data_IF_447404603850
#
_entry.id   IF_447404603850
#
_cell.length_a   1.000
_cell.length_b   1.000
_cell.length_c   1.000
_cell.angle_alpha   90.00
_cell.angle_beta   90.00
_cell.angle_gamma   90.00
#
_symmetry.space_group_name_H-M   'P 1'
#
loop_
_entity.id
_entity.type
_entity.pdbx_description
1 polymer ?
#
# COMPACT_ATOMS: atom_id res chain seq x y z
N UNK A 1 21.36 -44.56 40.26
CA UNK A 1 22.76 -44.16 39.94
C UNK A 1 22.92 -44.65 38.08
N UNK A 2 22.43 -45.96 38.03
CA UNK A 2 22.35 -46.15 36.64
C UNK A 2 22.09 -45.20 35.62
N UNK A 3 20.82 -44.07 36.06
CA UNK A 3 20.30 -43.14 35.17
C UNK A 3 21.01 -42.05 34.80
N UNK A 4 21.82 -42.05 36.24
CA UNK A 4 22.65 -40.38 35.84
C UNK A 4 23.72 -40.54 35.17
N UNK A 5 24.28 -41.68 34.82
CA UNK A 5 25.49 -42.26 33.94
C UNK A 5 24.73 -42.04 32.80
N UNK A 6 24.08 -42.76 32.23
CA UNK A 6 23.28 -42.93 31.53
C UNK A 6 22.74 -41.64 30.46
N UNK A 7 22.85 -40.25 31.24
CA UNK A 7 21.61 -39.39 31.49
C UNK A 7 23.13 -38.52 30.97
N UNK A 8 24.16 -38.74 31.70
CA UNK A 8 25.66 -37.77 31.34
C UNK A 8 26.41 -38.46 29.63
N UNK A 9 25.79 -39.64 30.06
CA UNK A 9 27.03 -39.97 28.79
C UNK A 9 25.83 -39.97 27.04
N UNK A 10 24.19 -39.26 27.23
CA UNK A 10 23.24 -38.97 26.40
C UNK A 10 23.81 -37.36 26.07
N UNK A 11 23.95 -36.77 27.48
CA UNK A 11 24.33 -35.00 27.23
C UNK A 11 25.65 -35.20 26.81
N UNK A 12 26.75 -35.89 26.67
CA UNK A 12 27.71 -35.62 26.26
C UNK A 12 28.14 -35.91 24.59
N UNK A 13 27.38 -36.88 23.93
CA UNK A 13 27.11 -36.63 22.96
C UNK A 13 26.54 -35.82 21.90
N UNK A 14 25.50 -34.99 22.52
CA UNK A 14 24.95 -33.70 22.23
C UNK A 14 25.98 -32.54 22.30
N UNK A 15 26.26 -32.12 23.24
CA UNK A 15 27.40 -31.32 23.99
C UNK A 15 28.33 -31.17 22.63
N UNK A 16 28.97 -32.92 22.06
CA UNK A 16 30.16 -32.77 21.31
C UNK A 16 29.71 -32.56 20.13
N UNK A 17 28.17 -32.79 19.09
CA UNK A 17 27.61 -31.90 18.38
C UNK A 17 27.38 -30.76 18.70
N UNK A 18 27.00 -29.81 19.35
CA UNK A 18 26.78 -28.43 19.62
C UNK A 18 28.09 -28.07 19.70
N UNK A 19 29.31 -27.77 20.12
CA UNK A 19 30.31 -27.75 19.92
C UNK A 19 30.95 -27.49 18.95
N UNK A 20 30.67 -28.76 18.10
CA UNK A 20 31.06 -28.51 16.62
C UNK A 20 30.46 -27.64 15.76
N UNK A 21 29.15 -27.84 16.03
CA UNK A 21 28.25 -26.78 14.68
C UNK A 21 27.91 -25.60 15.63
N UNK A 22 27.95 -25.18 16.84
CA UNK A 22 27.79 -23.81 16.78
C UNK A 22 28.85 -22.82 16.80
N UNK A 23 30.03 -23.01 16.76
CA UNK A 23 30.61 -21.74 16.46
C UNK A 23 30.58 -21.31 14.92
N UNK A 24 29.90 -22.57 13.96
CA UNK A 24 30.51 -22.21 12.59
C UNK A 24 28.88 -21.40 12.42
N UNK A 25 27.95 -22.02 13.11
CA UNK A 25 26.35 -21.52 12.97
C UNK A 25 26.31 -19.87 13.70
N UNK A 26 26.91 -19.10 14.72
CA UNK A 26 27.69 -18.26 15.12
C UNK A 26 27.97 -17.36 14.34
N UNK A 27 29.34 -17.80 13.71
CA UNK A 27 29.72 -17.37 12.72
C UNK A 27 29.42 -17.07 11.49
N UNK A 28 28.26 -17.84 11.00
CA UNK A 28 27.21 -17.15 9.85
C UNK A 28 26.35 -16.50 10.25
N UNK A 29 25.84 -16.34 11.52
CA UNK A 29 24.98 -15.48 12.09
C UNK A 29 25.54 -13.84 12.05
N UNK A 30 27.01 -14.13 12.61
CA UNK A 30 27.56 -12.90 12.59
C UNK A 30 27.62 -11.98 10.83
N UNK A 31 28.54 -13.06 9.93
CA UNK A 31 28.52 -12.60 8.67
C UNK A 31 27.22 -12.13 8.11
N UNK A 32 26.03 -12.86 8.51
CA UNK A 32 24.96 -12.02 8.13
C UNK A 32 24.40 -10.72 8.49
N UNK A 33 25.35 -10.51 10.24
CA UNK A 33 24.78 -9.11 10.85
C UNK A 33 25.55 -7.91 10.03
N UNK A 34 26.82 -8.08 9.40
CA UNK A 34 27.69 -8.15 8.90
C UNK A 34 27.46 -7.17 7.45
N UNK A 35 26.63 -8.30 6.70
CA UNK A 35 25.46 -8.25 5.77
C UNK A 35 24.68 -7.06 5.72
N UNK A 36 24.27 -7.26 6.19
CA UNK A 36 22.62 -6.43 6.92
C UNK A 36 23.47 -4.51 7.45
N UNK A 37 24.56 -4.44 8.17
CA UNK A 37 24.82 -3.28 8.32
C UNK A 37 25.63 -2.90 7.31
N UNK A 38 25.93 -2.99 6.18
CA UNK A 38 26.44 -2.92 4.81
C UNK A 38 25.27 -2.23 4.09
N UNK A 39 24.53 -3.43 4.47
CA UNK A 39 23.49 -2.94 3.10
C UNK A 39 22.75 -1.64 4.01
N UNK A 40 21.98 -1.79 5.10
CA UNK A 40 21.84 -0.36 5.75
C UNK A 40 22.99 0.93 5.46
N UNK A 41 23.98 0.74 5.28
CA UNK A 41 24.55 1.61 5.52
C UNK A 41 24.88 1.96 3.50
N UNK A 42 24.44 1.77 3.15
CA UNK A 42 24.24 1.77 1.39
C UNK A 42 23.03 2.23 0.95
N UNK A 43 21.94 1.69 2.03
CA UNK A 43 20.45 2.33 2.14
C UNK A 43 19.92 3.56 2.20
N UNK A 44 21.00 3.68 3.56
CA UNK A 44 21.07 4.64 4.11
C UNK A 44 21.78 6.25 3.00
N UNK A 45 22.02 6.07 2.49
CA UNK A 45 22.59 7.02 1.34
C UNK A 45 21.23 7.39 0.25
N UNK A 46 20.66 7.12 0.30
CA UNK A 46 19.58 6.74 -0.66
C UNK A 46 18.22 7.31 -0.24
N UNK A 47 18.00 6.68 1.36
CA UNK A 47 16.33 6.54 2.11
C UNK A 47 16.65 7.20 3.28
N UNK A 48 15.49 7.80 4.28
CA UNK A 48 15.46 8.21 5.34
C UNK A 48 15.03 6.59 5.93
N UNK A 49 16.33 6.64 6.38
CA UNK A 49 16.10 5.10 7.35
C UNK A 49 15.69 5.57 8.96
N UNK A 50 14.98 4.75 9.60
CA UNK A 50 14.51 4.91 11.25
C UNK A 50 15.95 4.58 11.76
N UNK A 51 16.31 5.58 12.48
CA UNK A 51 17.38 5.46 13.65
C UNK A 51 17.18 3.81 14.12
N UNK A 52 15.90 3.15 14.47
CA UNK A 52 15.67 2.33 15.18
C UNK A 52 15.88 0.94 14.96
N UNK A 53 15.64 1.10 13.40
CA UNK A 53 16.61 0.01 12.70
C UNK A 53 17.87 -0.87 13.08
N UNK A 54 19.07 0.54 12.47
CA UNK A 54 20.48 0.88 12.96
C UNK A 54 20.50 0.11 14.11
N UNK A 55 19.89 1.10 15.36
CA UNK A 55 20.33 0.77 16.85
C UNK A 55 20.01 -0.78 16.74
N UNK A 56 18.81 -1.79 16.27
CA UNK A 56 18.53 -3.03 16.23
C UNK A 56 19.58 -3.67 15.81
N UNK A 57 20.14 -3.42 15.12
CA UNK A 57 21.51 -4.89 14.06
C UNK A 57 22.54 -4.20 14.77
N UNK A 58 22.84 -3.49 15.74
CA UNK A 58 24.12 -2.72 16.38
C UNK A 58 23.47 -3.56 17.58
N UNK A 59 22.38 -4.07 18.34
CA UNK A 59 22.34 -4.66 19.42
C UNK A 59 22.51 -6.22 19.32
N UNK A 60 21.86 -6.60 18.10
CA UNK A 60 22.27 -8.12 17.88
C UNK A 60 23.67 -8.75 17.43
N UNK A 61 24.69 -7.37 17.08
CA UNK A 61 25.64 -7.48 16.68
C UNK A 61 26.62 -7.61 17.94
N UNK A 62 26.29 -6.64 19.31
CA UNK A 62 26.68 -7.36 20.72
C UNK A 62 26.40 -8.49 21.10
N UNK A 63 25.24 -8.60 21.15
CA UNK A 63 24.39 -9.73 21.42
C UNK A 63 24.84 -10.88 21.06
N UNK A 64 25.29 -11.37 19.73
CA UNK A 64 26.18 -12.15 18.98
C UNK A 64 28.05 -11.91 19.10
N UNK A 65 28.27 -11.49 19.49
CA UNK A 65 29.84 -11.19 20.02
C UNK A 65 30.03 -11.73 21.67
N UNK A 66 28.65 -11.05 22.24
CA UNK A 66 28.94 -11.91 23.52
C UNK A 66 28.41 -13.13 23.77
N UNK A 67 27.49 -13.80 22.66
CA UNK A 67 26.93 -15.33 22.99
C UNK A 67 28.69 -15.72 22.34
N UNK A 68 29.18 -15.54 21.83
CA UNK A 68 30.40 -16.26 20.74
C UNK A 68 31.53 -16.22 22.41
N UNK A 69 31.74 -15.59 22.85
CA UNK A 69 32.47 -15.06 24.12
C UNK A 69 32.09 -15.90 25.20
N UNK A 70 31.21 -16.51 25.60
CA UNK A 70 30.37 -17.66 26.48
C UNK A 70 30.79 -18.89 25.61
N UNK A 71 30.18 -18.51 24.68
CA UNK A 71 30.52 -20.27 23.66
C UNK A 71 32.32 -21.07 23.72
N UNK A 72 33.05 -19.83 23.52
CA UNK A 72 34.72 -19.97 23.48
C UNK A 72 34.71 -20.44 24.90
N UNK A 73 34.33 -19.78 26.54
CA UNK A 73 34.67 -19.56 27.33
C UNK A 73 34.25 -21.78 27.80
N UNK A 74 32.90 -21.76 27.23
CA UNK A 74 31.96 -23.31 27.42
C UNK A 74 32.72 -24.32 26.77
N UNK A 75 33.38 -24.29 25.37
CA UNK A 75 34.42 -25.13 25.07
C UNK A 75 35.86 -25.14 25.96
N UNK A 76 36.30 -23.87 26.18
CA UNK A 76 37.21 -24.69 27.12
C UNK A 76 37.35 -25.27 28.33
N UNK A 77 36.41 -24.85 29.41
CA UNK A 77 36.29 -25.13 30.45
C UNK A 77 35.54 -26.84 30.34
N UNK A 78 35.02 -26.90 29.18
CA UNK A 78 34.30 -28.31 28.85
C UNK A 78 36.04 -28.97 28.51
N UNK A 79 37.23 -28.83 27.56
CA UNK A 79 38.12 -29.23 27.45
C UNK A 79 39.08 -29.59 29.00
N UNK A 80 38.42 -28.48 29.93
CA UNK A 80 39.30 -28.73 31.38
C UNK A 80 38.32 -29.56 31.79
N UNK A 81 37.10 -29.88 31.70
CA UNK A 81 36.23 -30.79 32.29
C UNK A 81 35.79 -30.15 33.77
N UNK A 82 35.42 -29.26 33.85
CA UNK A 82 35.28 -28.38 34.95
C UNK A 82 34.04 -28.22 35.53
N UNK A 83 33.18 -28.92 34.18
CA UNK A 83 31.63 -28.70 34.34
C UNK A 83 31.18 -29.93 34.58
N UNK A 84 30.01 -30.66 34.54
CA UNK A 84 29.31 -31.50 34.46
C UNK A 84 28.37 -31.70 32.88
N UNK A 85 28.82 -32.45 32.41
CA UNK A 85 28.17 -32.20 30.67
C UNK A 85 26.52 -31.74 30.63
N UNK A 86 25.88 -32.49 31.78
CA UNK A 86 24.21 -32.10 31.99
C UNK A 86 24.01 -30.47 31.55
N UNK A 87 24.54 -30.11 32.86
CA UNK A 87 24.51 -28.74 32.86
C UNK A 87 24.77 -27.65 31.42
N UNK A 88 26.14 -28.16 31.00
CA UNK A 88 27.24 -27.43 30.00
C UNK A 88 26.21 -28.18 28.80
N UNK A 89 25.23 -28.70 28.27
CA UNK A 89 24.05 -29.20 27.43
C UNK A 89 23.28 -27.88 27.52
N UNK A 90 22.40 -27.79 28.56
CA UNK A 90 21.74 -26.84 29.19
C UNK A 90 22.00 -25.36 28.29
N UNK A 91 22.96 -24.99 29.00
CA UNK A 91 23.49 -23.88 28.68
C UNK A 91 23.61 -23.55 27.11
N UNK A 92 24.61 -24.54 26.00
CA UNK A 92 24.56 -24.58 24.68
C UNK A 92 23.24 -24.82 24.09
N UNK A 93 22.17 -25.23 24.67
CA UNK A 93 20.97 -25.14 24.34
C UNK A 93 20.29 -24.06 24.32
N UNK A 94 20.46 -23.35 24.73
CA UNK A 94 19.84 -22.02 25.30
C UNK A 94 20.48 -21.16 24.32
N UNK A 95 21.80 -20.95 24.50
CA UNK A 95 22.72 -20.16 23.17
C UNK A 95 22.08 -20.49 22.00
N UNK A 96 22.19 -21.88 21.35
CA UNK A 96 21.36 -22.10 20.11
C UNK A 96 19.96 -22.04 19.98
N UNK A 97 19.03 -21.85 21.19
CA UNK A 97 17.70 -21.40 20.87
C UNK A 97 18.06 -19.82 20.66
N UNK A 98 19.10 -18.98 21.24
CA UNK A 98 18.90 -17.27 21.09
C UNK A 98 19.55 -17.23 19.61
N UNK A 99 20.54 -17.31 19.49
CA UNK A 99 21.34 -17.51 18.20
C UNK A 99 20.02 -17.75 16.69
N UNK A 100 19.46 -18.54 16.95
CA UNK A 100 18.14 -19.13 16.07
C UNK A 100 17.16 -17.51 16.20
N UNK A 101 16.39 -17.20 17.23
CA UNK A 101 16.35 -16.26 17.41
C UNK A 101 16.28 -14.64 16.46
N UNK A 102 17.79 -14.74 16.84
CA UNK A 102 18.60 -13.80 16.54
C UNK A 102 18.71 -14.41 14.47
N UNK A 103 18.64 -14.92 14.25
CA UNK A 103 18.57 -15.12 13.23
C UNK A 103 17.52 -15.24 11.99
N UNK A 104 16.52 -15.53 12.92
CA UNK A 104 15.02 -14.86 12.42
C UNK A 104 14.54 -13.64 12.54
N UNK A 105 15.09 -13.12 13.95
CA UNK A 105 15.17 -11.58 13.41
C UNK A 105 15.68 -10.99 12.78
N UNK A 106 16.94 -11.33 12.31
CA UNK A 106 18.01 -10.89 10.83
C UNK A 106 17.00 -10.89 9.58
N UNK A 107 16.11 -11.62 9.50
CA UNK A 107 15.61 -12.48 8.50
C UNK A 107 14.52 -11.51 7.92
N UNK A 108 13.60 -10.90 9.45
CA UNK A 108 12.37 -9.86 9.08
C UNK A 108 13.43 -8.54 8.87
N UNK A 109 14.52 -8.33 9.34
CA UNK A 109 14.96 -6.62 8.68
C UNK A 109 15.35 -6.99 7.71
N UNK A 110 15.92 -8.23 7.15
CA UNK A 110 16.59 -8.56 5.59
C UNK A 110 15.22 -8.04 4.81
N UNK A 111 14.23 -8.76 4.89
CA UNK A 111 12.97 -8.58 4.06
C UNK A 111 12.50 -6.80 4.28
N UNK A 112 12.70 -6.53 5.25
CA UNK A 112 12.12 -4.99 5.33
C UNK A 112 13.66 -4.52 4.24
N UNK A 113 14.21 -4.51 4.57
CA UNK A 113 15.38 -3.25 3.74
C UNK A 113 15.08 -3.95 1.97
N UNK A 114 14.98 -5.38 1.67
CA UNK A 114 14.60 -5.36 0.56
C UNK A 114 13.41 -4.95 0.53
N UNK A 115 12.77 -4.85 0.54
CA UNK A 115 10.99 -3.94 0.64
C UNK A 115 11.27 -2.57 0.05
N UNK A 116 12.16 -1.68 0.89
CA UNK A 116 12.59 -0.78 0.64
C UNK A 116 12.56 -0.16 -0.48
N UNK A 117 13.26 -0.68 -1.35
CA UNK A 117 13.85 -0.29 -2.86
C UNK A 117 12.80 -0.80 -3.85
N UNK A 118 12.37 -2.07 -3.53
CA UNK A 118 10.79 -2.32 -3.90
C UNK A 118 9.78 -1.47 -4.23
N UNK A 119 9.29 -1.37 -3.06
CA UNK A 119 8.60 0.24 -2.46
C UNK A 119 9.04 1.17 -3.29
N UNK A 120 10.05 1.95 -3.78
CA UNK A 120 10.51 2.98 -4.08
C UNK A 120 9.97 3.03 -5.41
N UNK A 121 10.86 1.30 -6.26
CA UNK A 121 10.17 1.18 -7.82
C UNK A 121 9.37 1.71 -8.03
N UNK A 122 8.39 0.60 -7.52
CA UNK A 122 6.77 0.24 -7.34
C UNK A 122 6.06 2.22 -7.53
N UNK A 123 6.08 2.97 -6.12
CA UNK A 123 6.07 4.31 -6.34
C UNK A 123 6.54 5.15 -7.45
N UNK A 124 7.73 5.00 -7.51
CA UNK A 124 7.77 5.50 -9.11
C UNK A 124 7.01 5.04 -10.28
N UNK A 125 7.22 3.77 -10.67
CA UNK A 125 5.85 3.41 -11.57
C UNK A 125 4.30 3.96 -11.31
N UNK A 126 3.98 4.08 -10.29
CA UNK A 126 3.00 4.35 -10.03
C UNK A 126 2.68 5.65 -10.37
N UNK A 127 3.07 6.87 -9.69
CA UNK A 127 3.17 7.81 -9.83
C UNK A 127 3.10 8.34 -11.06
N UNK A 128 3.85 7.68 -12.53
CA UNK A 128 3.94 8.22 -13.66
C UNK A 128 2.50 7.23 -14.18
N UNK A 129 2.08 6.79 -13.65
CA UNK A 129 0.70 5.70 -14.24
C UNK A 129 -0.39 6.73 -13.77
N UNK A 130 -0.49 7.56 -12.82
CA UNK A 130 -1.45 8.28 -11.91
C UNK A 130 -1.37 9.33 -12.62
N UNK A 131 -0.18 10.16 -12.80
CA UNK A 131 -0.12 11.30 -14.31
C UNK A 131 -0.66 11.38 -15.33
N UNK A 132 -0.42 10.02 -16.00
CA UNK A 132 -0.96 9.18 -17.59
C UNK A 132 -2.74 9.33 -17.23
N UNK A 133 -3.57 8.40 -16.42
CA UNK A 133 -4.56 9.16 -15.59
C UNK A 133 -5.05 10.02 -15.33
N UNK A 134 -4.95 11.20 -15.14
CA UNK A 134 -5.01 12.74 -14.70
C UNK A 134 -4.84 13.01 -16.26
N UNK A 135 -4.06 13.17 -16.88
CA UNK A 135 -4.39 13.38 -18.76
C UNK A 135 -5.21 12.71 -18.96
N UNK A 136 -5.33 11.63 -19.01
CA UNK A 136 -6.62 10.96 -19.91
C UNK A 136 -8.15 11.34 -19.35
N UNK A 137 -8.23 10.87 -17.86
CA UNK A 137 -9.42 11.49 -17.22
C UNK A 137 -9.63 13.52 -17.85
N UNK A 138 -8.50 13.97 -17.65
CA UNK A 138 -9.10 15.33 -18.29
C UNK A 138 -9.11 15.56 -19.85
N UNK A 139 -8.67 14.76 -20.58
CA UNK A 139 -9.39 14.77 -21.91
C UNK A 139 -10.22 13.91 -22.19
N UNK A 140 -10.24 13.11 -21.46
CA UNK A 140 -12.20 12.21 -21.65
C UNK A 140 -13.13 13.13 -21.04
N UNK A 141 -12.67 14.23 -20.13
CA UNK A 141 -13.79 14.97 -19.60
C UNK A 141 -14.23 16.32 -20.80
N UNK A 142 -12.71 16.93 -21.16
CA UNK A 142 -12.40 17.88 -22.48
C UNK A 142 -13.06 17.12 -23.73
N UNK A 143 -13.36 16.48 -23.87
CA UNK A 143 -14.34 16.26 -25.28
C UNK A 143 -15.75 15.81 -25.06
N UNK A 144 -16.29 15.72 -24.18
CA UNK A 144 -17.63 15.85 -23.97
C UNK A 144 -18.43 17.02 -23.87
N UNK A 145 -19.02 17.25 -24.95
CA UNK A 145 -19.63 18.64 -25.10
C UNK A 145 -20.37 19.05 -23.66
N UNK A 146 -19.88 19.31 -22.38
CA UNK A 146 -20.93 19.86 -21.58
C UNK A 146 -20.73 20.96 -21.63
N UNK A 147 -21.82 21.17 -21.03
CA UNK A 147 -22.00 22.60 -21.38
C UNK A 147 -20.94 23.49 -20.10
N UNK A 148 -20.47 23.23 -19.32
CA UNK A 148 -19.53 23.32 -18.05
C UNK A 148 -19.24 22.21 -17.68
N UNK A 149 -18.12 22.46 -16.37
CA UNK A 149 -17.29 21.30 -15.56
C UNK A 149 -17.97 21.47 -14.18
N UNK A 150 -18.50 20.57 -13.83
CA UNK A 150 -19.16 20.60 -11.92
C UNK A 150 -17.92 21.14 -10.85
N UNK A 151 -18.09 21.84 -9.88
CA UNK A 151 -17.38 22.16 -8.92
C UNK A 151 -16.57 20.93 -8.23
N UNK A 152 -17.79 20.16 -8.18
CA UNK A 152 -17.09 18.68 -7.50
C UNK A 152 -15.50 18.03 -7.60
N UNK A 153 -16.24 17.79 -9.34
CA UNK A 153 -14.93 17.45 -10.26
C UNK A 153 -13.43 18.35 -9.96
N UNK A 154 -13.66 19.27 -10.07
CA UNK A 154 -12.43 20.27 -10.27
C UNK A 154 -12.01 20.24 -8.87
N UNK A 155 -12.07 20.02 -7.90
CA UNK A 155 -12.45 19.87 -6.41
C UNK A 155 -11.34 18.92 -6.16
N UNK A 156 -11.81 17.77 -6.66
CA UNK A 156 -11.33 16.26 -6.73
C UNK A 156 -9.89 16.04 -7.11
N UNK A 157 -10.72 16.67 -8.68
CA UNK A 157 -9.14 17.19 -9.74
C UNK A 157 -7.80 17.43 -9.11
N UNK A 158 -8.05 18.63 -8.52
CA UNK A 158 -6.86 19.57 -8.36
C UNK A 158 -6.34 18.64 -7.06
N UNK A 159 -7.37 18.49 -6.14
CA UNK A 159 -6.41 17.61 -5.06
C UNK A 159 -5.75 16.24 -5.51
N UNK A 160 -6.29 15.44 -6.39
CA UNK A 160 -5.49 14.56 -6.82
C UNK A 160 -4.22 14.72 -7.55
N UNK A 161 -4.82 15.89 -8.18
CA UNK A 161 -3.14 16.34 -9.33
C UNK A 161 -2.23 17.11 -8.05
N UNK A 162 -2.86 18.10 -6.94
CA UNK A 162 -1.44 18.52 -5.53
C UNK A 162 -1.17 17.17 -4.85
N UNK A 163 -1.65 16.00 -4.81
CA UNK A 163 -1.07 14.92 -4.51
C UNK A 163 0.26 14.30 -4.79
N UNK A 164 -0.36 14.39 -6.48
CA UNK A 164 0.35 13.27 -7.48
C UNK A 164 2.07 14.10 -7.39
N UNK A 165 1.82 15.85 -7.49
CA UNK A 165 3.08 16.98 -7.61
C UNK A 165 3.78 16.83 -5.90
N UNK A 166 3.14 16.58 -5.16
CA UNK A 166 3.66 16.79 -3.33
C UNK A 166 4.52 15.01 -3.44
N UNK A 167 4.24 14.18 -3.89
CA UNK A 167 4.34 12.83 -4.00
C UNK A 167 5.76 12.82 -5.41
N UNK A 168 5.30 12.97 -6.14
CA UNK A 168 7.08 13.15 -6.98
C UNK A 168 7.76 13.86 -6.15
N UNK A 169 7.37 15.17 -5.90
CA UNK A 169 8.53 15.86 -4.91
C UNK A 169 9.20 15.23 -3.86
N UNK A 170 8.81 14.58 -3.22
CA UNK A 170 9.16 13.41 -2.08
C UNK A 170 10.13 12.61 -2.62
N UNK A 171 9.19 11.97 -3.83
CA UNK A 171 10.62 10.94 -4.76
C UNK A 171 11.75 11.35 -5.08
N UNK A 172 12.13 12.80 -5.30
CA UNK A 172 13.02 13.74 -6.06
C UNK A 172 13.78 13.72 -5.06
N UNK A 173 13.68 13.78 -3.67
CA UNK A 173 14.45 14.17 -2.89
C UNK A 173 15.86 13.59 -2.75
N UNK A 174 16.72 14.33 -2.55
CA UNK A 174 18.07 13.43 -2.08
C UNK A 174 17.85 12.22 -1.19
N UNK A 175 17.44 11.84 -0.31
CA UNK A 175 17.26 11.13 0.84
C UNK A 175 15.62 10.80 0.93
N UNK A 176 14.95 10.08 0.26
CA UNK A 176 13.39 9.58 0.25
C UNK A 176 12.89 8.73 1.63
N UNK A 177 12.22 9.44 1.86
CA UNK A 177 11.51 8.69 3.12
C UNK A 177 9.97 7.74 2.21
N UNK A 178 10.62 6.40 2.25
CA UNK A 178 9.81 5.54 1.75
C UNK A 178 8.56 4.97 2.68
N UNK A 179 8.23 5.32 4.17
CA UNK A 179 7.22 5.62 5.00
C UNK A 179 6.27 6.88 4.37
N UNK A 180 6.62 7.91 4.13
CA UNK A 180 5.88 8.81 3.63
C UNK A 180 5.20 8.35 2.07
N UNK A 181 6.40 7.84 1.20
CA UNK A 181 6.14 7.76 0.20
C UNK A 181 4.53 7.16 -0.10
N UNK A 182 4.94 6.13 0.93
CA UNK A 182 3.72 4.47 0.80
C UNK A 182 2.31 4.87 1.36
N UNK A 183 2.32 6.41 2.24
CA UNK A 183 1.00 6.66 3.30
C UNK A 183 0.78 7.58 1.95
N UNK A 184 1.18 8.55 1.10
CA UNK A 184 0.74 9.63 -0.11
C UNK A 184 0.61 8.75 -1.26
N UNK A 185 1.26 7.61 -1.70
CA UNK A 185 0.32 6.69 -2.86
C UNK A 185 -0.90 5.95 -2.17
N UNK A 186 -1.05 5.80 -0.95
CA UNK A 186 -2.22 4.95 -0.83
C UNK A 186 -3.50 6.15 -0.86
N UNK A 187 -3.26 7.54 -0.63
CA UNK A 187 -4.18 8.61 -0.21
C UNK A 187 -3.86 8.83 -1.78
N UNK A 188 -3.07 8.89 -2.65
CA UNK A 188 -3.22 9.05 -4.25
C UNK A 188 -4.31 8.20 -4.59
N UNK A 189 -4.28 7.23 -4.58
CA UNK A 189 -4.74 5.64 -5.27
C UNK A 189 -5.98 5.79 -4.55
N UNK A 190 -6.48 6.52 -3.67
CA UNK A 190 -8.18 6.72 -2.99
C UNK A 190 -8.76 7.83 -4.25
N UNK A 191 -7.69 8.98 -4.38
CA UNK A 191 -7.96 10.21 -4.47
C UNK A 191 -8.33 9.94 -6.24
N UNK A 192 -7.75 9.56 -6.84
CA UNK A 192 -7.44 8.65 -8.15
C UNK A 192 -8.86 7.47 -8.31
N UNK A 193 -9.22 7.27 -7.64
CA UNK A 193 -10.37 6.41 -7.79
C UNK A 193 -11.76 7.19 -7.56
N UNK A 194 -11.59 7.71 -6.63
CA UNK A 194 -12.56 9.01 -6.48
C UNK A 194 -13.13 9.78 -7.73
N UNK A 195 -11.99 10.67 -7.84
CA UNK A 195 -11.70 11.36 -9.14
C UNK A 195 -12.05 10.52 -10.49
N UNK A 196 -11.89 8.79 -10.62
CA UNK A 196 -12.68 8.37 -11.63
C UNK A 196 -13.51 7.98 -11.19
N UNK A 197 -14.51 7.56 -10.11
CA UNK A 197 -15.55 7.38 -10.14
C UNK A 197 -16.61 8.82 -10.29
N UNK A 198 -16.17 9.98 -10.01
CA UNK A 198 -16.74 11.24 -10.32
C UNK A 198 -17.04 11.83 -11.55
N UNK A 199 -15.98 11.20 -12.23
CA UNK A 199 -15.98 11.45 -13.71
C UNK A 199 -16.75 10.36 -14.23
N UNK A 200 -16.62 9.47 -14.19
CA UNK A 200 -18.01 8.40 -15.05
C UNK A 200 -19.39 9.00 -14.32
N UNK A 201 -19.50 9.16 -12.99
CA UNK A 201 -20.85 9.74 -12.28
C UNK A 201 -21.48 10.71 -13.01
N UNK A 202 -20.69 11.69 -13.61
CA UNK A 202 -21.22 13.10 -14.20
C UNK A 202 -21.49 13.01 -15.59
N UNK A 203 -20.43 11.98 -16.58
CA UNK A 203 -20.61 12.01 -17.39
C UNK A 203 -22.20 11.53 -18.00
N UNK A 204 -22.10 9.65 -16.89
CA UNK A 204 -23.53 9.62 -16.90
C UNK A 204 -24.82 10.30 -16.61
N UNK A 205 -24.92 11.35 -15.50
CA UNK A 205 -25.48 12.11 -14.90
C UNK A 205 -25.82 12.94 -16.69
N UNK A 206 -25.05 13.45 -16.90
CA UNK A 206 -24.92 14.43 -18.20
C UNK A 206 -25.86 13.51 -19.46
N UNK A 207 -25.44 12.54 -19.90
CA UNK A 207 -25.99 11.69 -20.98
C UNK A 207 -27.14 10.98 -20.84
N UNK A 208 -27.73 10.98 -19.51
CA UNK A 208 -29.41 10.84 -19.08
C UNK A 208 -30.04 11.48 -19.19
N UNK A 209 -29.77 12.88 -18.63
CA UNK A 209 -30.43 14.18 -18.38
C UNK A 209 -30.42 14.62 -19.89
N UNK A 210 -29.89 14.52 -20.65
CA UNK A 210 -30.06 15.19 -22.05
C UNK A 210 -30.99 14.42 -22.84
N UNK A 211 -30.85 12.70 -23.01
CA UNK A 211 -31.66 11.57 -23.35
C UNK A 211 -33.01 11.48 -22.70
N UNK A 212 -33.23 12.34 -21.45
CA UNK A 212 -34.84 12.17 -20.66
C UNK A 212 -35.37 13.91 -21.03
N UNK A 213 -34.40 15.23 -21.09
CA UNK A 213 -34.65 15.90 -21.70
C UNK A 213 -35.34 16.52 -23.01
N UNK A 214 -34.81 15.49 -23.81
CA UNK A 214 -35.05 14.88 -25.36
C UNK A 214 -36.33 14.30 -25.39
N UNK A 215 -36.42 13.30 -24.67
CA UNK A 215 -37.80 12.56 -24.41
C UNK A 215 -39.22 13.31 -24.28
N UNK A 216 -38.44 14.23 -23.06
CA UNK A 216 -39.74 14.56 -21.99
C UNK A 216 -40.63 15.51 -22.93
N UNK A 217 -39.82 16.35 -23.82
CA UNK A 217 -40.75 17.10 -25.09
C UNK A 217 -41.86 16.31 -25.70
N UNK A 218 -42.00 15.04 -25.77
CA UNK A 218 -42.98 14.11 -26.32
C UNK A 218 -44.98 14.64 -24.81
N UNK A 219 -44.27 15.29 -23.75
CA UNK A 219 -45.44 15.39 -22.92
C UNK A 219 -45.17 16.54 -21.92
N UNK A 220 -44.48 17.52 -22.43
CA UNK A 220 -44.38 18.89 -22.32
C UNK A 220 -45.08 20.16 -23.29
N UNK A 221 -46.20 19.55 -23.78
CA UNK A 221 -47.12 20.18 -24.28
C UNK A 221 -48.29 19.48 -24.02
N UNK A 222 -48.53 18.92 -22.95
CA UNK A 222 -49.69 17.75 -22.49
C UNK A 222 -49.81 17.67 -20.67
N UNK A 223 -48.47 18.28 -19.74
CA UNK A 223 -48.56 17.66 -18.34
C UNK A 223 -47.87 19.71 -18.72
N UNK A 224 -48.25 20.17 -17.58
CA UNK A 224 -47.11 21.44 -17.13
C UNK A 224 -46.33 21.34 -15.87
N UNK A 225 -46.92 20.26 -15.28
CA UNK A 225 -45.63 19.84 -14.10
C UNK A 225 -44.00 19.37 -15.06
N UNK A 226 -44.19 18.34 -16.03
CA UNK A 226 -43.60 18.38 -16.77
C UNK A 226 -42.44 19.38 -17.22
N UNK A 227 -43.30 20.52 -18.16
CA UNK A 227 -42.82 21.32 -18.79
C UNK A 227 -42.00 22.15 -17.31
N UNK A 228 -42.17 22.69 -16.28
CA UNK A 228 -41.90 23.29 -15.03
C UNK A 228 -40.62 22.38 -14.84
N UNK A 229 -40.72 21.20 -14.33
CA UNK A 229 -39.23 20.25 -14.22
C UNK A 229 -38.09 20.56 -15.32
N UNK A 230 -38.67 20.30 -16.74
CA UNK A 230 -38.07 20.58 -18.14
C UNK A 230 -37.32 22.03 -17.69
N UNK A 231 -37.88 22.84 -17.58
CA UNK A 231 -36.98 24.55 -17.56
C UNK A 231 -36.71 24.28 -16.50
N UNK A 232 -36.46 23.81 -15.10
CA UNK A 232 -35.55 23.93 -13.77
C UNK A 232 -34.51 23.23 -14.48
N UNK A 233 -34.53 21.90 -14.64
CA UNK A 233 -33.42 20.44 -15.19
C UNK A 233 -32.60 21.20 -16.05
N UNK A 234 -33.13 21.76 -17.04
CA UNK A 234 -32.41 22.41 -18.05
C UNK A 234 -31.62 24.13 -17.90
N UNK A 235 -32.09 24.74 -16.36
CA UNK A 235 -31.56 25.76 -16.09
C UNK A 235 -30.00 25.02 -14.90
N UNK A 236 -30.45 24.13 -14.11
CA UNK A 236 -29.80 23.69 -13.86
C UNK A 236 -28.17 22.64 -14.24
N UNK A 237 -28.43 22.10 -15.58
CA UNK A 237 -28.05 21.60 -16.31
C UNK A 237 -27.04 22.54 -17.08
N UNK A 238 -27.30 24.01 -17.18
CA UNK A 238 -26.68 24.80 -18.47
C UNK A 238 -25.91 25.88 -17.50
N UNK A 239 -26.45 26.30 -15.74
CA UNK A 239 -26.40 27.27 -15.58
C UNK A 239 -25.17 26.53 -14.21
N UNK A 240 -25.85 25.55 -13.51
CA UNK A 240 -25.32 25.28 -12.40
C UNK A 240 -24.40 24.20 -12.52
N UNK A 241 -24.04 23.63 -13.45
CA UNK A 241 -23.70 22.46 -13.75
C UNK A 241 -23.76 21.14 -12.55
N UNK A 242 -24.84 21.46 -12.36
CA UNK A 242 -24.97 19.94 -11.54
C UNK A 242 -25.86 19.10 -12.37
N UNK A 243 -24.94 18.05 -12.65
CA UNK A 243 -25.57 17.16 -13.16
C UNK A 243 -26.50 16.47 -13.15
N UNK A 244 -26.45 16.18 -11.46
CA UNK A 244 -26.82 14.59 -10.76
C UNK A 244 -28.29 15.53 -10.12
N UNK A 245 -28.45 16.84 -10.31
CA UNK A 245 -29.32 17.76 -9.53
C UNK A 245 -30.33 18.02 -10.84
N UNK A 246 -29.72 17.73 -11.80
CA UNK A 246 -30.60 17.82 -13.02
C UNK A 246 -31.21 16.62 -13.54
N UNK A 247 -30.62 15.10 -13.40
CA UNK A 247 -31.20 14.57 -13.51
C UNK A 247 -32.53 14.07 -13.08
N UNK A 248 -31.85 14.04 -11.26
CA UNK A 248 -33.22 13.44 -10.67
C UNK A 248 -34.15 14.79 -10.56
N UNK A 249 -34.34 15.76 -10.96
CA UNK A 249 -35.59 16.84 -11.22
C UNK A 249 -36.64 16.25 -12.45
N UNK A 250 -35.52 15.61 -13.22
CA UNK A 250 -36.50 15.47 -14.89
C UNK A 250 -36.80 13.91 -15.25
N UNK A 251 -35.99 13.35 -13.99
CA UNK A 251 -36.40 11.69 -13.79
C UNK A 251 -37.83 11.53 -13.13
N UNK A 252 -38.18 12.88 -11.88
CA UNK A 252 -38.97 12.40 -11.08
C UNK A 252 -40.16 12.68 -11.70
N UNK A 253 -40.21 13.87 -12.40
CA UNK A 253 -41.42 14.22 -13.18
C UNK A 253 -42.10 13.41 -14.57
N UNK A 254 -40.76 12.21 -15.14
CA UNK A 254 -41.49 11.38 -16.17
C UNK A 254 -41.51 10.32 -15.57
N UNK A 255 -41.35 9.80 -13.97
CA UNK A 255 -41.98 8.54 -13.52
C UNK A 255 -43.11 8.93 -13.17
N UNK A 256 -43.46 10.70 -12.86
CA UNK A 256 -44.93 10.45 -12.40
C UNK A 256 -46.15 10.17 -14.01
N UNK A 257 -45.72 10.63 -14.91
CA UNK A 257 -46.23 10.64 -16.28
C UNK A 257 -45.67 9.11 -16.68
N UNK A 258 -44.78 8.01 -16.59
CA UNK A 258 -44.46 7.14 -16.84
C UNK A 258 -43.85 6.40 -16.53
N UNK A 259 -44.37 5.65 -15.12
CA UNK A 259 -43.42 5.12 -14.54
C UNK A 259 -42.36 3.79 -14.76
N UNK A 260 -41.20 4.12 -14.56
CA UNK A 260 -39.95 2.93 -14.91
C UNK A 260 -38.96 3.81 -16.16
N UNK A 261 -39.54 4.86 -16.88
CA UNK A 261 -38.70 5.51 -17.92
C UNK A 261 -37.93 5.89 -17.53
N UNK A 262 -37.40 6.29 -16.75
CA UNK A 262 -35.75 6.57 -15.78
C UNK A 262 -34.61 5.23 -15.78
N UNK A 263 -35.45 4.02 -15.09
CA UNK A 263 -35.08 2.59 -15.26
C UNK A 263 -34.32 2.28 -16.62
N UNK A 264 -35.31 2.49 -17.28
CA UNK A 264 -35.00 1.98 -18.97
C UNK A 264 -34.61 2.58 -19.46
N UNK A 265 -33.93 3.71 -19.80
CA UNK A 265 -32.57 4.65 -19.59
C UNK A 265 -31.17 4.39 -19.00
N UNK A 266 -31.47 4.75 -17.72
CA UNK A 266 -30.20 3.77 -17.11
C UNK A 266 -30.10 2.41 -17.57
N UNK A 267 -30.62 1.58 -17.77
CA UNK A 267 -30.50 -0.05 -18.11
C UNK A 267 -29.62 0.18 -19.43
N UNK A 268 -30.34 1.28 -20.05
CA UNK A 268 -29.69 0.75 -21.79
C UNK A 268 -28.29 1.62 -21.77
N UNK A 269 -28.02 2.69 -20.87
CA UNK A 269 -26.57 3.34 -20.74
C UNK A 269 -25.36 2.48 -20.34
N UNK A 270 -26.21 2.18 -19.41
CA UNK A 270 -25.21 1.05 -17.96
C UNK A 270 -24.63 -0.15 -19.42
N UNK A 271 -25.16 -0.93 -20.51
CA UNK A 271 -25.01 -1.75 -21.78
C UNK A 271 -24.40 -0.82 -22.75
N UNK A 272 -24.13 0.28 -22.91
CA UNK A 272 -23.64 0.69 -23.96
C UNK A 272 -22.42 2.04 -22.92
N UNK A 273 -22.22 2.50 -22.00
CA UNK A 273 -20.89 2.80 -21.32
C UNK A 273 -19.91 2.92 -21.58
N UNK A 274 -19.30 3.94 -22.22
CA UNK A 274 -17.79 3.85 -22.61
C UNK A 274 -16.75 3.57 -21.35
N UNK A 275 -16.11 2.99 -21.39
CA UNK A 275 -14.93 3.04 -20.52
C UNK A 275 -13.82 3.52 -20.74
N UNK A 276 -13.20 4.43 -20.10
CA UNK A 276 -11.87 5.02 -20.10
C UNK A 276 -10.68 4.42 -20.07
N UNK A 277 -10.44 4.27 -21.49
CA UNK A 277 -9.12 3.65 -21.10
C UNK A 277 -7.69 3.97 -20.98
N UNK A 278 -6.87 4.02 -20.09
CA UNK A 278 -5.78 4.07 -19.59
C UNK A 278 -4.27 3.44 -20.21
#
# INVERSE_FOLDING_TARGET
>A
MYDMFNREIASHKVVVKLVNSLPDYLNHTKENNQNLLTEIARLSKLYLLTESDTNHIRRLQSELSSLDDVVLEAIEDSSERKQAYSVLQENLETIQKRVKEIEDEQLVLSEKLAKIEKDDANARQKVNIYINKLHTIKRYMEKRNLPGIPRSFLTVFFTASDNTEALLAELEQYRVNIESVNRMLEILTNDMNELENETYRIVENATLTEQLLQYSNRYRSFDEGVQTAFNRALEIFENDFDYQASFEEISQALDVVEPGVTNRFVTSYEKTRENIRF
#
